data_IF_965621050517
#
_entry.id   IF_965621050517
#
_cell.length_a   1.000
_cell.length_b   1.000
_cell.length_c   1.000
_cell.angle_alpha   90.00
_cell.angle_beta   90.00
_cell.angle_gamma   90.00
#
_symmetry.space_group_name_H-M   'P 1'
#
loop_
_entity.id
_entity.type
_entity.pdbx_description
1 polymer ?
#
# COMPACT_ATOMS: atom_id res chain seq x y z
N UNK A 1 -32.50 61.03 44.09
CA UNK A 1 -32.27 61.14 41.95
C UNK A 1 -32.41 59.80 41.70
N UNK A 2 -32.71 59.48 40.37
CA UNK A 2 -32.55 58.30 40.30
C UNK A 2 -31.17 58.16 39.48
N UNK A 3 -30.83 56.65 40.36
CA UNK A 3 -29.15 55.95 39.42
C UNK A 3 -29.28 55.08 38.93
N UNK A 4 -29.81 54.39 37.97
CA UNK A 4 -29.95 53.07 37.53
C UNK A 4 -28.48 52.25 37.14
N UNK A 5 -27.71 51.50 38.15
CA UNK A 5 -26.65 50.71 37.34
C UNK A 5 -27.03 49.57 36.63
N UNK A 6 -27.07 49.54 35.25
CA UNK A 6 -27.90 48.57 34.51
C UNK A 6 -26.48 47.44 34.50
N UNK A 7 -26.51 46.58 34.79
CA UNK A 7 -25.20 45.78 34.82
C UNK A 7 -25.84 44.67 33.77
N UNK A 8 -24.75 45.13 32.29
CA UNK A 8 -25.21 44.98 31.27
C UNK A 8 -23.99 43.09 31.28
N UNK A 9 -24.67 41.83 31.91
CA UNK A 9 -24.09 40.84 31.67
C UNK A 9 -23.53 40.34 30.45
N UNK A 10 -22.58 40.56 29.98
CA UNK A 10 -21.79 40.30 28.55
C UNK A 10 -21.81 38.78 28.47
N UNK A 11 -22.28 37.57 27.77
CA UNK A 11 -22.44 36.67 27.81
C UNK A 11 -21.65 36.45 26.54
N UNK A 12 -20.11 36.29 26.57
CA UNK A 12 -19.44 36.32 25.88
C UNK A 12 -19.65 34.52 24.99
N UNK A 13 -20.59 34.47 24.62
CA UNK A 13 -20.32 32.87 24.06
C UNK A 13 -19.38 32.72 23.07
N UNK A 14 -18.27 31.90 24.11
CA UNK A 14 -17.02 31.05 23.36
C UNK A 14 -17.49 30.20 22.41
N UNK A 15 -17.76 30.72 20.96
CA UNK A 15 -17.72 29.78 19.44
C UNK A 15 -16.70 28.88 19.68
N UNK A 16 -16.68 27.91 20.30
CA UNK A 16 -16.05 27.15 19.64
C UNK A 16 -16.17 26.50 18.77
N UNK A 17 -15.58 26.94 17.38
CA UNK A 17 -15.72 26.92 15.86
C UNK A 17 -15.11 25.20 16.11
N UNK A 18 -16.12 23.97 15.84
CA UNK A 18 -15.18 23.11 15.82
C UNK A 18 -14.93 22.96 14.40
N UNK A 19 -13.56 23.09 13.69
CA UNK A 19 -13.21 22.60 12.59
C UNK A 19 -12.64 21.28 12.39
N UNK A 20 -14.32 20.81 12.01
CA UNK A 20 -14.35 19.43 10.71
C UNK A 20 -13.06 18.68 10.32
N UNK A 21 -12.03 18.30 11.27
CA UNK A 21 -11.31 17.85 10.45
C UNK A 21 -11.28 16.24 9.85
N UNK A 22 -11.51 15.84 9.07
CA UNK A 22 -11.58 14.48 8.08
C UNK A 22 -10.42 13.64 8.66
N UNK A 23 -10.70 12.43 9.11
CA UNK A 23 -10.19 11.50 9.32
C UNK A 23 -10.18 10.54 8.24
N UNK A 24 -8.79 9.95 8.27
CA UNK A 24 -8.62 8.83 7.10
C UNK A 24 -8.72 7.33 7.67
N UNK A 25 -9.21 7.06 7.23
CA UNK A 25 -9.48 5.29 7.27
C UNK A 25 -8.09 5.01 6.92
N UNK A 26 -7.42 4.51 7.53
CA UNK A 26 -6.55 3.22 7.38
C UNK A 26 -7.30 2.14 6.15
N UNK A 27 -7.02 2.00 4.74
CA UNK A 27 -6.89 0.62 3.78
C UNK A 27 -7.49 -0.64 4.90
N UNK A 28 -8.49 -1.36 4.69
CA UNK A 28 -8.17 -2.38 5.27
C UNK A 28 -7.24 -3.51 4.93
N UNK A 29 -7.11 -3.78 4.15
CA UNK A 29 -6.32 -4.68 2.98
C UNK A 29 -4.93 -4.53 3.28
N UNK A 30 -4.45 -4.18 4.58
CA UNK A 30 -2.73 -4.16 4.82
C UNK A 30 -2.87 -5.07 5.94
N UNK A 31 -2.73 -6.20 6.32
CA UNK A 31 -3.19 -6.87 8.05
C UNK A 31 -1.41 -6.82 8.86
N UNK A 32 -0.86 -5.79 8.92
CA UNK A 32 0.02 -5.38 9.30
C UNK A 32 -0.52 -3.83 10.80
N UNK A 33 -1.54 -3.36 10.68
CA UNK A 33 -1.64 -1.73 11.09
C UNK A 33 -2.56 -2.02 12.20
N UNK A 34 -2.34 -1.69 12.90
CA UNK A 34 -3.15 -1.77 14.20
C UNK A 34 -4.32 -0.56 14.41
N UNK A 35 -5.47 -1.13 14.76
CA UNK A 35 -7.12 -0.18 14.75
C UNK A 35 -6.73 1.24 15.62
N UNK A 36 -5.31 1.32 15.84
CA UNK A 36 -5.57 3.00 16.78
C UNK A 36 -4.77 4.13 15.68
N UNK A 37 -4.49 3.62 14.80
CA UNK A 37 -3.76 4.88 13.28
C UNK A 37 -4.88 5.32 12.96
N UNK A 38 -5.66 6.70 13.41
CA UNK A 38 -6.21 7.50 12.74
C UNK A 38 -5.30 8.64 12.31
N UNK A 39 -5.22 8.31 10.76
CA UNK A 39 -4.74 9.77 10.23
C UNK A 39 -5.36 10.58 9.81
N UNK A 40 -5.07 12.05 10.47
CA UNK A 40 -6.13 13.45 10.01
C UNK A 40 -5.67 13.68 9.14
N UNK A 41 -6.32 14.29 8.11
CA UNK A 41 -5.54 15.30 6.63
C UNK A 41 -6.23 16.52 6.72
N UNK A 42 -5.57 17.59 6.47
CA UNK A 42 -6.10 18.80 6.04
C UNK A 42 -5.65 19.43 4.54
N UNK A 43 -6.50 20.09 4.39
CA UNK A 43 -5.52 21.06 2.73
C UNK A 43 -5.74 22.60 3.50
N UNK A 44 -4.11 23.29 2.89
CA UNK A 44 -3.85 24.53 2.97
C UNK A 44 -4.12 24.89 1.56
N UNK A 45 -4.27 26.05 0.64
CA UNK A 45 -4.48 26.72 -0.11
C UNK A 45 -3.19 27.56 -0.01
N UNK A 46 -2.26 27.72 -0.63
CA UNK A 46 -0.81 29.05 -0.40
C UNK A 46 -2.01 30.36 -1.13
N UNK A 47 -1.97 31.36 -0.57
CA UNK A 47 -2.73 32.43 -0.84
C UNK A 47 -1.75 33.36 -1.67
N UNK A 48 -0.97 32.96 -2.82
CA UNK A 48 -0.10 34.14 -3.18
C UNK A 48 -0.69 34.47 -4.17
N UNK A 49 -1.28 35.60 -4.62
CA UNK A 49 -1.35 36.50 -6.09
C UNK A 49 -1.97 35.52 -7.00
N UNK A 50 -3.05 35.08 -7.39
CA UNK A 50 -3.86 34.87 -8.72
C UNK A 50 -3.04 33.83 -9.57
N UNK A 51 -2.07 33.58 -9.69
CA UNK A 51 -0.94 32.70 -10.77
C UNK A 51 -0.71 31.44 -10.08
N UNK A 52 -0.70 31.17 -8.52
CA UNK A 52 0.08 29.89 -8.00
C UNK A 52 -0.39 28.89 -7.33
N UNK A 53 -1.52 28.48 -7.58
CA UNK A 53 -2.44 28.05 -6.65
C UNK A 53 -1.93 26.57 -6.89
N UNK A 54 -1.48 26.27 -5.16
CA UNK A 54 -1.02 25.12 -4.96
C UNK A 54 -1.71 24.29 -3.77
N UNK A 55 -2.13 22.82 -3.70
CA UNK A 55 -2.41 22.22 -2.55
C UNK A 55 -1.61 22.00 -1.58
N UNK A 56 -1.46 21.82 -0.18
CA UNK A 56 -0.65 21.38 0.97
C UNK A 56 -1.52 20.53 1.35
N UNK A 57 -1.06 19.04 1.23
CA UNK A 57 -1.18 18.13 2.30
C UNK A 57 -0.90 18.25 3.61
N UNK A 58 -1.69 18.34 5.03
CA UNK A 58 -0.91 17.81 6.14
C UNK A 58 -1.56 16.59 6.83
N UNK A 59 -0.66 15.40 6.80
CA UNK A 59 -0.88 14.34 7.57
C UNK A 59 -0.64 14.07 8.83
N UNK A 60 -1.20 13.69 9.72
CA UNK A 60 -0.92 13.58 11.23
C UNK A 60 -1.28 12.06 11.46
N UNK A 61 -0.26 11.75 12.44
CA UNK A 61 -0.44 10.36 13.08
C UNK A 61 -0.47 10.87 15.15
N UNK A 62 -0.74 9.60 15.45
CA UNK A 62 -0.34 9.60 17.29
C UNK A 62 1.35 8.87 17.11
N UNK A 63 1.58 9.83 18.29
CA UNK A 63 3.12 8.97 18.61
C UNK A 63 2.66 7.71 19.22
N UNK A 64 3.83 6.82 18.86
CA UNK A 64 3.59 5.30 19.34
C UNK A 64 4.39 4.78 20.84
N UNK A 65 3.14 5.13 21.47
CA UNK A 65 4.41 5.00 22.91
C UNK A 65 4.76 3.22 23.09
N UNK A 66 5.78 2.99 22.73
CA UNK A 66 6.70 1.82 23.01
C UNK A 66 6.61 1.58 24.70
N UNK A 67 5.15 1.31 24.83
CA UNK A 67 5.37 0.15 26.49
C UNK A 67 6.10 -0.88 26.52
N UNK A 68 7.17 -0.67 27.45
CA UNK A 68 8.41 -1.97 27.54
C UNK A 68 7.43 -2.83 28.11
N UNK A 69 7.44 -4.36 27.48
CA UNK A 69 6.79 -5.77 27.81
C UNK A 69 7.44 -6.05 28.83
N UNK A 70 7.18 -5.86 30.60
CA UNK A 70 7.91 -6.78 31.51
C UNK A 70 7.70 -8.52 30.58
N UNK A 71 8.86 -8.85 30.32
CA UNK A 71 8.79 -10.74 30.22
C UNK A 71 7.79 -10.94 31.39
N UNK A 72 6.63 -11.31 31.05
CA UNK A 72 5.54 -11.97 31.80
C UNK A 72 5.97 -13.47 31.93
N UNK A 73 6.40 -14.13 33.23
CA UNK A 73 6.81 -15.37 33.57
C UNK A 73 5.47 -15.77 34.08
N UNK A 74 4.72 -16.30 33.14
CA UNK A 74 3.72 -17.16 33.75
C UNK A 74 2.70 -17.25 33.08
N UNK A 75 2.48 -17.98 31.72
CA UNK A 75 1.58 -18.81 30.94
C UNK A 75 2.29 -20.37 30.87
N UNK A 76 0.99 -20.72 31.63
CA UNK A 76 1.23 -22.48 31.45
C UNK A 76 0.79 -22.70 29.85
N UNK A 77 0.92 -23.57 29.41
CA UNK A 77 0.76 -24.49 27.88
C UNK A 77 -0.19 -25.11 27.41
N UNK A 78 -1.56 -24.48 28.22
CA UNK A 78 -2.53 -24.99 28.17
C UNK A 78 -3.72 -24.53 27.52
N UNK A 79 -3.70 -23.31 27.45
CA UNK A 79 -4.25 -22.32 27.12
C UNK A 79 -4.80 -22.34 25.49
N UNK A 80 -3.97 -22.99 25.11
CA UNK A 80 -4.09 -23.24 23.17
C UNK A 80 -5.09 -23.85 22.80
N UNK A 81 -5.41 -25.31 23.74
CA UNK A 81 -6.71 -25.96 23.23
C UNK A 81 -7.77 -25.42 23.70
N UNK A 82 -8.21 -24.68 24.24
CA UNK A 82 -9.30 -23.86 24.63
C UNK A 82 -9.97 -23.32 23.70
N UNK A 83 -8.97 -22.49 23.22
CA UNK A 83 -8.95 -21.61 21.70
C UNK A 83 -9.43 -22.16 20.69
N UNK A 84 -9.54 -23.56 20.52
CA UNK A 84 -10.19 -24.25 19.78
C UNK A 84 -11.34 -25.12 20.10
N UNK A 85 -11.60 -25.12 21.36
CA UNK A 85 -12.96 -25.34 21.71
C UNK A 85 -13.81 -23.86 22.12
N UNK A 86 -13.25 -23.29 21.76
CA UNK A 86 -13.97 -21.88 22.00
C UNK A 86 -14.59 -21.18 20.54
N UNK A 87 -13.70 -21.20 20.04
CA UNK A 87 -14.16 -21.56 18.19
C UNK A 87 -15.11 -22.00 17.82
N UNK A 88 -15.25 -23.34 18.00
CA UNK A 88 -16.21 -24.55 17.76
C UNK A 88 -17.26 -23.78 18.72
N UNK A 89 -17.62 -23.11 19.37
CA UNK A 89 -18.98 -22.83 20.24
C UNK A 89 -19.09 -21.42 20.51
N UNK A 90 -18.42 -20.35 19.15
CA UNK A 90 -18.99 -19.20 18.51
C UNK A 90 -19.27 -19.23 17.28
N UNK A 91 -18.77 -20.84 16.30
CA UNK A 91 -19.37 -20.91 15.19
C UNK A 91 -20.71 -21.47 15.14
N UNK A 92 -21.52 -21.89 16.08
CA UNK A 92 -22.68 -22.42 16.24
C UNK A 92 -24.02 -21.25 16.36
N UNK A 93 -23.72 -19.92 16.50
CA UNK A 93 -24.59 -18.71 16.84
C UNK A 93 -24.04 -17.90 15.37
N UNK A 94 -23.33 -18.06 14.77
CA UNK A 94 -23.17 -17.25 13.46
C UNK A 94 -23.77 -18.30 12.33
N UNK A 95 -24.70 -19.27 12.39
CA UNK A 95 -25.73 -19.69 11.02
C UNK A 95 -26.22 -18.91 10.06
N UNK A 96 -25.48 -17.97 9.56
CA UNK A 96 -25.45 -17.20 8.48
C UNK A 96 -25.22 -17.51 7.22
N UNK A 97 -26.15 -18.22 6.45
CA UNK A 97 -25.67 -18.25 4.77
C UNK A 97 -24.45 -19.04 4.42
N UNK A 98 -24.50 -20.33 4.23
CA UNK A 98 -23.29 -20.63 3.74
C UNK A 98 -23.54 -20.44 2.39
N UNK A 99 -22.56 -19.33 1.60
CA UNK A 99 -22.45 -19.53 -0.17
C UNK A 99 -21.39 -20.93 -0.22
N UNK A 100 -21.91 -21.76 -0.76
CA UNK A 100 -20.96 -23.00 -1.20
C UNK A 100 -19.99 -22.19 -1.69
N UNK A 101 -19.02 -22.22 -1.22
CA UNK A 101 -17.71 -21.59 -2.16
C UNK A 101 -17.91 -22.77 -3.28
N UNK A 102 -18.36 -22.28 -4.49
CA UNK A 102 -17.87 -23.19 -5.75
C UNK A 102 -16.96 -23.59 -5.64
N UNK A 103 -16.60 -24.88 -5.70
CA UNK A 103 -15.51 -26.51 -5.27
C UNK A 103 -14.42 -26.09 -6.43
N UNK A 104 -13.93 -24.76 -7.20
CA UNK A 104 -12.88 -24.66 -8.20
C UNK A 104 -12.01 -23.03 -7.76
N UNK A 105 -12.86 -22.26 -6.66
CA UNK A 105 -12.34 -20.91 -6.82
C UNK A 105 -10.98 -21.11 -5.71
N UNK A 106 -10.23 -20.36 -5.94
CA UNK A 106 -9.02 -20.92 -5.17
C UNK A 106 -8.79 -19.32 -4.41
N UNK A 107 -8.79 -19.88 -2.88
CA UNK A 107 -8.52 -19.06 -1.82
C UNK A 107 -7.45 -18.22 -1.25
N UNK A 108 -7.32 -17.13 -1.68
CA UNK A 108 -5.81 -16.30 -1.25
C UNK A 108 -4.99 -16.85 -0.05
N UNK A 109 -4.37 -17.42 0.29
CA UNK A 109 -3.25 -17.40 1.67
C UNK A 109 -3.39 -16.95 2.58
N UNK A 110 -3.51 -15.58 2.67
CA UNK A 110 -3.83 -14.41 3.87
C UNK A 110 -5.21 -14.53 3.82
N UNK A 111 -6.08 -14.95 3.54
CA UNK A 111 -7.73 -14.94 3.49
C UNK A 111 -8.39 -16.50 4.10
N UNK A 112 -7.48 -17.72 4.18
CA UNK A 112 -8.24 -18.99 4.50
C UNK A 112 -7.62 -19.32 6.02
N UNK A 113 -8.59 -19.79 6.72
CA UNK A 113 -8.58 -19.78 8.09
C UNK A 113 -7.65 -20.83 8.46
N UNK A 114 -7.25 -21.65 7.86
CA UNK A 114 -6.27 -22.76 8.08
C UNK A 114 -5.59 -22.68 6.94
N UNK A 115 -4.12 -22.13 6.77
CA UNK A 115 -3.25 -22.05 5.79
C UNK A 115 -2.03 -23.51 5.31
N UNK A 116 -2.66 -23.99 4.05
CA UNK A 116 -1.42 -24.84 3.91
C UNK A 116 0.09 -25.40 4.42
N UNK A 117 0.89 -25.94 5.25
CA UNK A 117 1.80 -26.23 5.64
C UNK A 117 3.03 -27.38 5.15
N UNK A 118 3.76 -26.82 5.09
CA UNK A 118 5.02 -28.41 5.21
C UNK A 118 4.52 -29.50 6.51
N UNK A 119 4.76 -30.62 6.44
CA UNK A 119 4.22 -31.40 7.14
C UNK A 119 5.48 -31.28 8.46
N UNK A 120 6.66 -30.71 8.42
CA UNK A 120 7.33 -30.31 9.58
C UNK A 120 7.11 -29.38 9.87
N UNK A 121 6.46 -28.31 9.72
CA UNK A 121 5.40 -27.40 10.70
C UNK A 121 3.73 -27.84 10.99
N UNK A 122 3.71 -29.34 11.07
CA UNK A 122 2.09 -29.66 11.47
C UNK A 122 2.22 -29.29 12.56
N UNK A 123 2.97 -29.94 13.85
CA UNK A 123 2.95 -29.74 15.00
C UNK A 123 3.55 -28.25 15.32
N UNK A 124 3.57 -27.70 15.24
CA UNK A 124 3.90 -26.17 15.22
C UNK A 124 2.85 -25.45 15.77
N UNK A 125 2.54 -24.69 17.29
CA UNK A 125 1.92 -23.59 17.49
C UNK A 125 1.30 -22.84 16.24
N UNK A 126 0.01 -22.78 16.76
CA UNK A 126 -0.84 -22.20 15.23
C UNK A 126 0.00 -20.24 14.49
N UNK A 127 -0.17 -19.75 15.66
CA UNK A 127 0.84 -18.36 15.68
C UNK A 127 1.92 -18.33 15.26
N UNK A 128 3.06 -19.47 15.12
CA UNK A 128 4.21 -19.75 14.31
C UNK A 128 4.19 -20.83 13.24
N UNK A 129 2.86 -21.14 12.70
CA UNK A 129 2.87 -22.07 11.30
C UNK A 129 3.24 -20.91 10.06
N UNK A 130 3.03 -19.68 10.15
CA UNK A 130 3.39 -18.91 8.80
C UNK A 130 4.72 -18.32 8.72
N UNK A 131 5.30 -19.06 9.76
CA UNK A 131 6.34 -18.21 10.00
C UNK A 131 7.53 -19.88 9.71
N UNK A 132 7.01 -20.57 10.16
CA UNK A 132 7.56 -21.79 9.81
C UNK A 132 7.18 -22.42 8.37
N UNK A 133 6.16 -22.00 7.67
CA UNK A 133 6.19 -22.66 6.25
C UNK A 133 7.06 -21.22 5.49
N UNK A 134 6.60 -20.22 5.92
CA UNK A 134 8.18 -19.07 5.01
C UNK A 134 9.64 -19.32 5.53
N UNK A 135 9.66 -20.08 6.33
CA UNK A 135 11.00 -20.07 6.43
C UNK A 135 11.57 -21.87 5.70
N UNK A 136 10.74 -22.57 5.92
CA UNK A 136 10.80 -23.36 4.69
C UNK A 136 11.17 -23.51 3.57
N UNK A 137 10.11 -22.67 2.90
CA UNK A 137 10.03 -22.24 1.42
C UNK A 137 11.02 -21.38 1.20
N UNK A 138 12.07 -20.94 2.09
CA UNK A 138 13.03 -19.86 1.62
C UNK A 138 14.52 -20.81 2.12
N UNK A 139 14.32 -22.23 2.67
CA UNK A 139 15.58 -23.10 2.79
C UNK A 139 15.12 -23.36 1.54
N UNK A 140 14.20 -24.13 1.07
CA UNK A 140 13.44 -24.96 0.27
C UNK A 140 14.70 -23.95 -1.28
N UNK A 141 14.35 -22.99 -1.37
CA UNK A 141 14.48 -22.17 -2.52
C UNK A 141 16.15 -21.85 -2.37
N UNK A 142 16.86 -21.97 -1.32
CA UNK A 142 18.35 -21.83 -0.67
C UNK A 142 19.15 -22.99 -1.53
N UNK A 143 18.69 -23.87 -1.34
CA UNK A 143 18.92 -25.69 -1.29
C UNK A 143 18.90 -25.92 -3.47
N UNK A 144 17.88 -25.66 -3.76
CA UNK A 144 17.22 -25.33 -5.10
C UNK A 144 17.67 -24.40 -5.59
N UNK A 145 18.36 -23.34 -5.72
CA UNK A 145 18.13 -21.78 -6.65
C UNK A 145 19.84 -22.19 -7.34
N UNK A 146 19.67 -21.92 -8.29
CA UNK A 146 20.91 -22.30 -10.02
C UNK A 146 20.38 -21.54 -10.53
N UNK A 147 20.95 -20.19 -10.82
CA UNK A 147 21.23 -19.19 -11.77
C UNK A 147 21.85 -19.41 -13.35
N UNK A 148 20.67 -19.25 -14.12
CA UNK A 148 20.80 -19.87 -15.52
C UNK A 148 22.34 -18.89 -15.91
N UNK A 149 23.33 -19.62 -16.54
CA UNK A 149 24.20 -19.24 -16.94
C UNK A 149 24.54 -18.43 -18.17
N UNK A 150 23.28 -18.49 -19.12
CA UNK A 150 23.07 -17.19 -19.86
C UNK A 150 22.46 -16.36 -19.61
N UNK A 151 21.18 -15.71 -18.86
CA UNK A 151 21.16 -14.67 -17.98
C UNK A 151 21.91 -14.29 -17.36
N UNK A 152 22.54 -14.88 -16.91
CA UNK A 152 23.78 -14.48 -15.88
C UNK A 152 24.96 -14.28 -16.54
N UNK A 153 25.41 -14.07 -17.47
CA UNK A 153 26.30 -13.40 -18.50
C UNK A 153 25.36 -12.51 -19.33
N UNK A 154 24.40 -12.37 -19.95
CA UNK A 154 23.78 -11.48 -19.98
C UNK A 154 23.28 -10.64 -19.02
N UNK A 155 23.78 -10.31 -17.74
CA UNK A 155 23.20 -9.59 -16.52
C UNK A 155 22.19 -9.40 -16.69
N UNK A 156 21.34 -10.47 -16.89
CA UNK A 156 19.45 -9.86 -16.73
C UNK A 156 19.22 -10.91 -15.35
N UNK A 157 18.55 -10.01 -14.68
CA UNK A 157 18.61 -9.72 -13.17
C UNK A 157 17.37 -9.38 -12.82
N UNK A 158 16.77 -9.71 -11.75
CA UNK A 158 15.43 -8.89 -10.98
C UNK A 158 14.72 -9.95 -10.28
N UNK A 159 13.24 -9.57 -10.41
CA UNK A 159 12.13 -10.28 -9.46
C UNK A 159 11.39 -11.73 -10.75
N UNK A 160 11.07 -12.65 -10.04
CA UNK A 160 10.55 -13.47 -10.52
C UNK A 160 9.36 -13.56 -9.65
N UNK A 161 8.01 -13.47 -9.98
CA UNK A 161 6.98 -13.80 -9.18
C UNK A 161 5.97 -14.83 -9.74
N UNK A 162 6.11 -16.17 -9.04
CA UNK A 162 4.82 -17.06 -9.33
C UNK A 162 4.04 -17.20 -8.52
N UNK A 163 3.02 -17.10 -9.25
CA UNK A 163 1.74 -17.53 -8.72
C UNK A 163 1.11 -19.06 -8.75
N UNK A 164 0.88 -20.21 -7.56
CA UNK A 164 0.80 -21.32 -7.60
C UNK A 164 -0.24 -21.48 -6.64
N UNK A 165 -1.45 -22.45 -6.95
CA UNK A 165 -2.35 -23.27 -6.18
C UNK A 165 -1.96 -24.22 -5.79
N UNK A 166 -1.88 -24.06 -4.46
CA UNK A 166 -2.08 -25.63 -3.55
C UNK A 166 -3.51 -26.54 -3.69
N UNK A 167 -3.75 -27.53 -3.97
CA UNK A 167 -4.92 -27.86 -4.55
C UNK A 167 -5.24 -28.64 -3.28
N UNK A 168 -6.07 -29.08 -2.91
CA UNK A 168 -7.20 -30.29 -2.06
C UNK A 168 -6.55 -31.16 -1.13
N UNK A 169 -5.89 -31.94 -2.20
CA UNK A 169 -5.05 -33.06 -2.35
C UNK A 169 -3.33 -32.35 -1.65
N UNK A 170 -3.03 -31.05 -1.67
CA UNK A 170 -1.83 -30.85 -1.48
C UNK A 170 -0.88 -30.80 -3.06
N UNK A 171 -1.48 -30.67 -3.54
CA UNK A 171 -0.71 -30.23 -5.09
C UNK A 171 -0.06 -29.09 -5.56
N UNK A 172 0.73 -28.82 -6.21
CA UNK A 172 1.16 -27.69 -6.56
C UNK A 172 0.94 -27.57 -8.15
N UNK A 173 -0.02 -26.08 -8.60
CA UNK A 173 -0.30 -26.28 -9.48
C UNK A 173 -0.04 -24.59 -10.12
N UNK A 174 1.09 -24.42 -11.02
CA UNK A 174 1.28 -23.02 -11.65
C UNK A 174 0.09 -22.28 -12.47
N UNK A 175 -0.07 -21.21 -11.72
CA UNK A 175 -1.42 -20.53 -13.00
C UNK A 175 -0.73 -19.07 -13.51
N UNK A 176 0.45 -18.89 -13.46
CA UNK A 176 1.23 -18.04 -13.72
C UNK A 176 2.24 -17.27 -13.05
N UNK A 177 3.16 -17.03 -14.03
CA UNK A 177 4.71 -16.40 -13.36
C UNK A 177 4.82 -14.94 -14.33
N UNK A 178 5.16 -13.88 -13.41
CA UNK A 178 5.70 -12.81 -13.66
C UNK A 178 7.25 -12.76 -13.76
N UNK A 179 7.76 -12.21 -14.91
CA UNK A 179 9.18 -12.49 -14.41
C UNK A 179 9.93 -10.84 -15.33
N UNK A 180 10.75 -10.68 -14.82
CA UNK A 180 11.79 -9.13 -15.93
C UNK A 180 11.90 -9.50 -17.24
N UNK A 181 11.94 -8.32 -18.14
CA UNK A 181 12.04 -8.51 -19.34
C UNK A 181 13.35 -9.03 -20.36
N UNK A 182 12.95 -9.92 -20.87
CA UNK A 182 14.58 -11.03 -21.28
C UNK A 182 14.57 -11.83 -20.25
N UNK A 183 14.14 -11.94 -19.21
CA UNK A 183 13.90 -13.08 -17.68
C UNK A 183 13.17 -14.56 -18.61
N UNK A 184 13.21 -14.97 -19.28
CA UNK A 184 12.70 -15.82 -19.98
C UNK A 184 13.27 -17.47 -18.90
N UNK A 185 14.54 -17.27 -18.86
CA UNK A 185 14.83 -18.43 -18.29
C UNK A 185 15.29 -18.38 -16.51
N UNK A 186 14.75 -16.83 -16.47
CA UNK A 186 14.83 -17.05 -14.70
C UNK A 186 13.18 -17.26 -14.64
N UNK A 187 12.33 -17.05 -15.18
CA UNK A 187 10.93 -17.74 -14.94
C UNK A 187 11.08 -19.35 -14.99
N UNK A 188 12.00 -20.00 -16.15
CA UNK A 188 11.78 -21.73 -16.39
C UNK A 188 11.99 -21.96 -14.76
N UNK A 189 13.33 -21.49 -14.81
CA UNK A 189 14.31 -21.82 -13.45
C UNK A 189 13.31 -21.63 -11.97
N UNK A 190 12.81 -20.69 -11.79
CA UNK A 190 11.79 -20.25 -10.63
C UNK A 190 10.47 -21.33 -10.65
N UNK A 191 9.91 -21.68 -11.99
CA UNK A 191 9.08 -22.88 -12.37
C UNK A 191 9.97 -23.84 -12.15
N UNK A 192 10.73 -24.20 -12.23
CA UNK A 192 11.78 -25.85 -11.38
C UNK A 192 11.93 -25.50 -10.01
N UNK A 193 12.43 -24.58 -9.51
CA UNK A 193 11.95 -24.40 -8.17
C UNK A 193 10.90 -24.91 -7.34
N UNK A 194 9.66 -24.09 -7.96
CA UNK A 194 8.56 -24.63 -7.38
C UNK A 194 8.37 -25.67 -7.44
N UNK A 195 8.27 -26.77 -8.67
CA UNK A 195 7.83 -27.72 -9.23
C UNK A 195 8.02 -28.75 -8.71
N UNK A 196 9.59 -28.20 -7.66
CA UNK A 196 10.46 -29.25 -6.40
C UNK A 196 9.83 -29.18 -5.37
N UNK A 197 8.81 -28.14 -5.21
CA UNK A 197 8.46 -28.37 -3.54
C UNK A 197 7.47 -30.10 -3.29
N UNK A 198 7.45 -30.24 -1.97
CA UNK A 198 7.23 -31.17 -1.38
C UNK A 198 5.47 -30.86 -1.58
N UNK A 199 4.80 -32.12 -1.70
CA UNK A 199 3.66 -32.17 -1.37
C UNK A 199 3.51 -31.44 -0.09
N UNK A 200 1.71 -30.36 0.13
CA UNK A 200 1.58 -29.56 1.13
C UNK A 200 0.62 -30.49 2.00
N UNK A 201 0.35 -30.27 3.29
CA UNK A 201 -0.91 -30.35 3.75
C UNK A 201 -1.75 -29.35 3.60
N UNK A 202 -3.19 -29.87 2.58
CA UNK A 202 -3.78 -28.90 2.43
C UNK A 202 -4.91 -27.72 3.25
N UNK A 203 -4.75 -26.40 3.23
CA UNK A 203 -5.29 -25.78 3.52
C UNK A 203 -6.54 -25.64 3.79
N UNK A 204 -7.67 -25.23 4.69
CA UNK A 204 -8.81 -25.26 5.16
C UNK A 204 -9.67 -23.93 5.33
N UNK A 205 -10.79 -24.14 4.88
CA UNK A 205 -11.68 -22.90 5.04
C UNK A 205 -12.70 -23.70 6.12
N UNK A 206 -13.73 -22.72 6.88
CA UNK A 206 -14.50 -23.31 7.75
C UNK A 206 -14.61 -25.17 7.94
N UNK A 207 -13.53 -25.45 8.17
CA UNK A 207 -12.93 -27.00 8.17
C UNK A 207 -12.87 -27.53 7.19
N UNK A 208 -13.44 -27.18 5.69
CA UNK A 208 -13.07 -28.03 4.36
C UNK A 208 -11.68 -27.78 3.35
N UNK A 209 -11.37 -28.62 3.06
CA UNK A 209 -10.31 -28.59 2.32
C UNK A 209 -10.70 -27.34 1.45
N UNK A 210 -9.17 -26.83 0.99
CA UNK A 210 -9.94 -25.48 -0.27
C UNK A 210 -8.44 -25.89 -1.65
N UNK A 211 -8.40 -24.99 -2.70
CA UNK A 211 -7.52 -25.00 -3.35
C UNK A 211 -6.89 -23.52 -2.43
N UNK A 212 -5.69 -23.22 -2.89
CA UNK A 212 -4.78 -22.20 -1.86
C UNK A 212 -4.31 -21.66 -2.46
N UNK A 213 -4.25 -20.24 -3.10
CA UNK A 213 -3.41 -19.44 -4.29
C UNK A 213 -2.67 -18.97 -3.67
N UNK A 214 -1.21 -19.15 -3.82
CA UNK A 214 0.27 -18.03 -3.04
C UNK A 214 1.01 -17.55 -4.13
N UNK A 215 1.59 -16.54 -3.87
CA UNK A 215 2.68 -15.87 -4.49
C UNK A 215 4.28 -16.45 -4.04
N UNK A 216 4.56 -16.76 -5.04
CA UNK A 216 6.27 -16.72 -4.14
C UNK A 216 7.10 -15.63 -5.31
N UNK A 217 8.05 -14.60 -4.31
CA UNK A 217 9.08 -14.37 -4.61
C UNK A 217 10.07 -14.63 -4.83
N UNK A 218 10.95 -14.57 -5.81
CA UNK A 218 12.05 -15.26 -5.99
C UNK A 218 12.78 -14.29 -6.42
N UNK A 219 14.07 -13.92 -5.80
CA UNK A 219 15.16 -12.99 -6.06
C UNK A 219 16.40 -13.39 -6.86
N UNK A 220 16.68 -12.71 -8.43
CA UNK A 220 18.22 -12.65 -9.15
C UNK A 220 18.69 -12.08 -9.22
N UNK A 221 19.67 -11.74 -8.02
CA UNK A 221 20.26 -10.63 -7.87
C UNK A 221 21.91 -11.02 -8.22
N UNK A 222 22.56 -10.39 -9.17
CA UNK A 222 24.27 -10.18 -9.32
C UNK A 222 24.51 -9.30 -8.93
N UNK A 223 25.55 -9.71 -7.84
CA UNK A 223 26.74 -8.69 -7.32
C UNK A 223 27.22 -7.57 -7.67
N UNK A 224 27.31 -6.20 -7.73
CA UNK A 224 27.99 -5.45 -8.38
C UNK A 224 27.53 -4.78 -10.01
N UNK A 225 26.45 -5.71 -10.18
CA UNK A 225 25.55 -5.40 -11.64
C UNK A 225 24.27 -4.45 -11.71
N UNK A 226 24.32 -3.13 -12.38
CA UNK A 226 23.53 -2.18 -12.44
C UNK A 226 22.44 -3.42 -13.15
N UNK A 227 20.97 -3.33 -12.74
CA UNK A 227 19.61 -3.81 -13.74
C UNK A 227 19.49 -3.42 -14.90
N UNK A 228 19.74 -4.71 -15.90
CA UNK A 228 19.84 -4.31 -17.31
C UNK A 228 18.97 -4.75 -17.62
N UNK A 229 17.70 -5.47 -17.13
CA UNK A 229 16.68 -6.04 -17.33
C UNK A 229 15.14 -5.10 -17.46
N UNK A 230 15.33 -3.66 -16.65
CA UNK A 230 14.73 -2.98 -16.91
C UNK A 230 13.79 -2.82 -18.19
N UNK A 231 12.60 -3.17 -18.48
CA UNK A 231 12.12 -2.26 -20.01
C UNK A 231 11.97 -0.56 -19.61
N UNK A 232 13.14 -0.05 -19.73
CA UNK A 232 12.79 1.31 -19.76
C UNK A 232 11.63 1.47 -20.96
N UNK A 233 10.91 1.45 -20.83
CA UNK A 233 9.63 2.61 -21.26
C UNK A 233 9.85 3.87 -20.65
N UNK A 234 11.47 4.14 -21.00
CA UNK A 234 11.62 5.58 -21.04
C UNK A 234 10.59 5.92 -22.43
N UNK A 235 9.34 6.38 -21.91
CA UNK A 235 8.66 7.09 -23.12
C UNK A 235 9.35 8.40 -22.79
N UNK A 236 10.24 8.87 -23.59
CA UNK A 236 10.86 9.70 -23.70
C UNK A 236 10.27 11.10 -23.75
N UNK A 237 9.70 11.33 -22.51
CA UNK A 237 9.16 12.52 -22.47
C UNK A 237 10.00 13.99 -22.98
N UNK A 238 9.87 14.36 -24.37
CA UNK A 238 11.03 15.58 -24.78
C UNK A 238 10.52 16.49 -23.61
N UNK A 239 11.74 16.94 -22.68
CA UNK A 239 11.12 17.57 -21.38
C UNK A 239 10.89 19.06 -21.52
N UNK A 240 11.48 19.34 -23.09
CA UNK A 240 11.06 20.39 -23.75
C UNK A 240 9.56 21.36 -23.89
N UNK A 241 8.79 20.24 -23.17
CA UNK A 241 7.35 20.23 -23.68
C UNK A 241 6.42 19.84 -22.28
N UNK A 242 7.23 20.28 -20.88
CA UNK A 242 6.98 19.70 -20.39
C UNK A 242 6.11 21.35 -19.25
N UNK A 243 4.79 21.63 -19.42
CA UNK A 243 4.22 22.84 -18.63
C UNK A 243 3.70 22.55 -17.52
N UNK A 244 4.31 23.49 -16.49
CA UNK A 244 3.16 24.11 -15.28
C UNK A 244 1.55 24.36 -15.35
N UNK A 245 0.88 23.80 -14.32
CA UNK A 245 -0.19 24.19 -14.23
C UNK A 245 -0.97 25.85 -14.29
N UNK A 246 0.00 26.58 -14.44
CA UNK A 246 -0.01 28.30 -14.34
C UNK A 246 0.04 28.81 -16.04
N UNK A 247 0.96 27.61 -17.02
CA UNK A 247 1.16 27.85 -17.74
C UNK A 247 0.24 27.43 -19.40
N UNK A 248 -0.87 26.64 -18.37
CA UNK A 248 -2.39 26.29 -19.29
C UNK A 248 -3.19 26.83 -19.49
N UNK A 249 -4.01 26.64 -21.33
CA UNK A 249 -5.51 27.04 -20.90
C UNK A 249 -6.37 26.24 -20.13
N UNK A 250 -5.89 25.22 -19.90
CA UNK A 250 -7.08 24.29 -19.32
C UNK A 250 -6.02 23.35 -18.76
N UNK A 251 -6.04 22.64 -17.19
CA UNK A 251 -5.32 22.21 -16.23
C UNK A 251 -5.45 20.55 -16.55
N UNK A 252 -4.50 19.66 -16.23
CA UNK A 252 -5.10 18.35 -16.06
C UNK A 252 -6.11 18.14 -14.71
N UNK A 253 -7.28 17.23 -14.69
CA UNK A 253 -8.59 16.86 -14.30
C UNK A 253 -8.56 15.88 -13.76
N UNK A 254 -9.01 15.28 -12.63
CA UNK A 254 -9.90 13.66 -12.41
C UNK A 254 -11.00 13.57 -13.76
N UNK A 255 -11.88 12.79 -13.61
CA UNK A 255 -12.35 12.01 -14.50
C UNK A 255 -13.86 12.73 -14.17
N UNK A 256 -13.85 12.52 -12.74
CA UNK A 256 -15.11 12.67 -11.69
C UNK A 256 -15.69 14.64 -11.44
N UNK A 257 -14.64 15.29 -12.25
CA UNK A 257 -14.74 16.64 -12.85
C UNK A 257 -15.90 16.49 -13.87
N UNK A 258 -16.74 16.74 -13.85
CA UNK A 258 -18.15 16.56 -14.70
C UNK A 258 -19.43 17.95 -14.58
N UNK A 259 -19.15 18.18 -13.67
CA UNK A 259 -20.25 19.11 -13.24
C UNK A 259 -19.72 20.38 -12.49
N UNK A 260 -20.48 21.48 -13.84
CA UNK A 260 -20.29 22.92 -13.60
C UNK A 260 -18.68 23.37 -14.51
N UNK A 261 -19.54 24.79 -14.52
CA UNK A 261 -18.47 25.61 -15.40
C UNK A 261 -17.59 26.02 -15.04
N UNK A 262 -16.78 25.23 -14.45
CA UNK A 262 -15.39 26.20 -13.80
C UNK A 262 -14.21 24.98 -13.85
N UNK A 263 -13.24 25.45 -15.15
CA UNK A 263 -12.25 24.72 -14.74
C UNK A 263 -10.94 25.28 -14.43
N UNK A 264 -11.48 25.13 -12.75
CA UNK A 264 -11.12 25.71 -11.63
C UNK A 264 -10.17 24.46 -11.33
N UNK A 265 -8.48 25.38 -10.87
CA UNK A 265 -8.02 24.01 -9.63
C UNK A 265 -8.71 23.89 -8.69
N UNK A 266 -9.40 23.73 -8.15
CA UNK A 266 -10.39 23.72 -7.28
C UNK A 266 -11.15 22.13 -7.46
N UNK A 267 -11.72 21.75 -8.31
CA UNK A 267 -11.76 20.40 -8.80
C UNK A 267 -10.87 19.80 -8.53
N UNK A 268 -9.81 19.60 -9.10
CA UNK A 268 -8.59 18.67 -8.84
C UNK A 268 -8.11 18.90 -7.83
N UNK A 269 -7.82 19.79 -6.71
CA UNK A 269 -7.88 19.96 -5.27
C UNK A 269 -8.45 19.26 -4.47
N UNK A 270 -9.99 19.16 -4.83
CA UNK A 270 -10.64 18.32 -3.67
C UNK A 270 -10.47 16.55 -4.31
N UNK A 271 -10.63 16.27 -5.63
CA UNK A 271 -10.95 15.31 -6.37
C UNK A 271 -9.00 14.92 -5.62
N UNK A 272 -7.83 15.39 -5.63
CA UNK A 272 -6.40 14.88 -4.79
C UNK A 272 -6.84 14.92 -3.43
N UNK A 273 -7.53 15.57 -2.62
CA UNK A 273 -7.88 15.50 -2.06
C UNK A 273 -8.45 13.84 -1.15
N UNK A 274 -9.70 13.87 -1.71
CA UNK A 274 -9.75 12.65 -1.46
C UNK A 274 -9.31 11.32 -1.71
N UNK A 275 -8.61 11.50 -2.98
CA UNK A 275 -7.57 10.47 -3.32
C UNK A 275 -6.48 10.60 -1.93
N UNK A 276 -6.30 11.49 -1.41
CA UNK A 276 -4.97 11.37 -0.30
C UNK A 276 -5.88 10.55 0.73
N UNK A 277 -6.62 11.60 1.10
CA UNK A 277 -7.14 10.77 2.33
C UNK A 277 -7.68 9.24 2.35
N UNK A 278 -8.36 8.76 1.31
CA UNK A 278 -8.72 7.33 0.92
C UNK A 278 -6.99 6.30 0.69
N UNK A 279 -6.19 7.19 0.38
CA UNK A 279 -5.06 5.83 -0.37
C UNK A 279 -3.64 6.47 0.56
N UNK A 280 -3.42 7.23 1.61
CA UNK A 280 -2.74 7.55 2.40
C UNK A 280 -2.45 6.99 3.58
N UNK A 281 -1.70 6.17 4.09
CA UNK A 281 -1.52 6.06 5.26
C UNK A 281 0.22 6.65 6.09
N UNK A 282 0.45 6.79 7.23
CA UNK A 282 1.25 7.15 7.94
C UNK A 282 2.13 5.95 7.85
N UNK A 283 3.54 5.61 7.47
CA UNK A 283 4.13 4.73 7.50
C UNK A 283 4.92 3.89 8.63
N UNK A 284 4.41 2.69 9.20
CA UNK A 284 4.68 2.66 11.06
C UNK A 284 6.34 2.74 11.31
N UNK A 285 6.89 2.14 10.14
CA UNK A 285 8.41 2.95 10.38
C UNK A 285 8.89 4.43 10.79
N UNK A 286 8.19 4.92 10.19
CA UNK A 286 8.21 6.02 10.96
C UNK A 286 7.76 6.67 11.81
N UNK A 287 6.74 6.21 12.35
CA UNK A 287 5.94 6.37 13.67
C UNK A 287 6.87 5.63 15.02
N UNK A 288 7.25 4.61 14.14
CA UNK A 288 8.69 4.00 15.75
C UNK A 288 9.76 4.22 16.15
N UNK A 289 10.13 5.23 14.75
CA UNK A 289 10.99 6.02 14.64
C UNK A 289 11.15 7.68 15.28
N UNK A 290 9.97 8.54 14.80
CA UNK A 290 9.61 9.24 15.06
C UNK A 290 9.97 10.47 14.23
N UNK A 291 10.05 10.20 12.70
CA UNK A 291 10.54 10.74 12.08
C UNK A 291 9.13 11.51 11.23
N UNK A 292 9.18 12.57 11.05
CA UNK A 292 8.46 13.76 11.07
C UNK A 292 9.14 15.14 9.30
N UNK A 293 8.45 15.80 8.89
CA UNK A 293 8.70 16.77 7.87
C UNK A 293 8.27 17.05 6.60
N UNK A 294 8.81 17.89 6.03
CA UNK A 294 7.72 18.19 4.56
C UNK A 294 8.60 17.55 3.82
N UNK A 295 7.33 16.98 2.58
CA UNK A 295 8.06 15.89 1.28
C UNK A 295 7.62 16.31 0.26
N UNK A 296 8.21 17.12 -0.60
CA UNK A 296 8.12 17.73 -1.85
C UNK A 296 7.88 16.43 -2.43
N UNK A 297 6.63 16.53 -3.15
CA UNK A 297 6.32 15.24 -4.29
C UNK A 297 6.04 16.27 -5.86
N UNK A 298 6.75 15.56 -6.74
CA UNK A 298 6.65 15.73 -8.29
C UNK A 298 6.47 14.93 -8.91
N UNK A 299 5.36 15.20 -10.06
CA UNK A 299 5.63 14.38 -11.32
C UNK A 299 4.90 15.17 -12.58
N UNK A 300 4.74 14.06 -13.64
CA UNK A 300 4.43 14.87 -14.64
C UNK A 300 2.90 13.80 -15.38
N UNK A 301 2.05 14.43 -15.62
CA UNK A 301 0.90 14.34 -16.33
C UNK A 301 1.03 14.12 -17.92
N UNK A 302 1.30 13.21 -18.43
CA UNK A 302 1.59 13.03 -19.41
C UNK A 302 0.42 13.35 -20.50
N UNK A 303 0.63 13.74 -21.92
CA UNK A 303 -0.61 13.82 -22.79
C UNK A 303 -1.44 13.22 -23.01
N UNK A 304 -1.63 11.88 -22.55
CA UNK A 304 -2.77 10.45 -22.52
C UNK A 304 -2.93 10.35 -21.39
N UNK A 305 -3.01 11.56 -20.18
CA UNK A 305 -3.38 12.04 -18.98
C UNK A 305 -3.01 10.57 -17.76
N UNK A 306 -1.88 9.56 -18.18
CA UNK A 306 -1.34 9.02 -17.29
C UNK A 306 0.02 9.76 -16.39
N UNK A 307 0.52 9.49 -15.13
CA UNK A 307 0.91 10.29 -13.94
C UNK A 307 2.39 9.35 -14.42
N UNK A 308 3.37 10.14 -14.50
CA UNK A 308 5.34 9.52 -15.06
C UNK A 308 6.01 10.30 -14.17
N UNK A 309 7.11 10.07 -14.08
CA UNK A 309 8.78 10.71 -13.59
C UNK A 309 8.05 11.23 -11.85
N UNK A 310 7.43 10.16 -11.45
CA UNK A 310 7.28 10.89 -9.63
C UNK A 310 8.66 10.56 -9.32
N UNK A 311 8.62 11.91 -8.55
CA UNK A 311 10.10 11.92 -7.92
C UNK A 311 9.14 12.76 -6.38
N UNK A 312 10.22 12.23 -5.61
CA UNK A 312 9.66 12.96 -3.85
C UNK A 312 10.86 13.49 -3.37
N UNK A 313 11.03 13.89 -2.34
CA UNK A 313 12.25 14.22 -2.13
C UNK A 313 11.80 14.85 -0.70
N UNK A 314 12.17 14.58 0.63
CA UNK A 314 11.94 14.74 2.07
C UNK A 314 13.03 15.44 3.13
N UNK A 315 13.37 15.34 4.20
CA UNK A 315 14.33 15.24 5.15
C UNK A 315 15.59 14.12 4.96
N UNK A 316 16.90 14.59 5.11
CA UNK A 316 18.07 13.57 5.59
C UNK A 316 17.09 12.24 5.98
N UNK A 317 16.78 11.90 7.00
CA UNK A 317 16.35 10.49 7.26
C UNK A 317 14.74 9.94 6.91
N UNK A 318 14.28 10.92 5.89
CA UNK A 318 12.87 10.78 5.63
C UNK A 318 12.43 10.09 4.28
N UNK A 319 13.79 8.75 4.43
CA UNK A 319 13.55 8.04 2.90
C UNK A 319 11.79 7.10 3.03
N UNK A 320 11.59 6.84 4.20
CA UNK A 320 10.44 6.32 4.40
C UNK A 320 9.43 7.17 3.95
N UNK A 321 9.08 8.42 4.20
CA UNK A 321 8.15 9.30 4.10
C UNK A 321 7.91 9.72 2.67
N UNK A 322 9.41 9.65 1.88
CA UNK A 322 9.16 9.55 -0.03
C UNK A 322 8.74 8.77 -0.23
N UNK A 323 9.37 7.25 0.50
CA UNK A 323 8.56 6.45 -0.65
C UNK A 323 6.84 5.92 -0.67
N UNK A 324 6.35 6.50 0.69
CA UNK A 324 5.24 6.40 1.42
C UNK A 324 4.30 7.35 0.32
N UNK A 325 4.88 8.37 -0.15
CA UNK A 325 4.37 10.21 -0.74
C UNK A 325 4.13 9.37 -2.73
N UNK A 326 5.64 8.72 -3.05
CA UNK A 326 6.00 7.98 -3.84
C UNK A 326 4.21 6.88 -4.25
N UNK A 327 3.98 6.20 -3.35
CA UNK A 327 3.55 5.17 -3.43
C UNK A 327 1.80 5.85 -3.88
N UNK A 328 1.74 7.35 -2.33
CA UNK A 328 0.54 7.49 -3.10
C UNK A 328 0.09 8.34 -4.33
N UNK A 329 0.78 8.48 -4.84
CA UNK A 329 1.30 9.14 -6.48
C UNK A 329 1.10 8.50 -7.73
N UNK A 330 1.84 7.05 -7.51
CA UNK A 330 1.22 5.75 -7.79
C UNK A 330 0.42 5.10 -8.44
N UNK A 331 -0.79 5.65 -7.21
CA UNK A 331 -2.25 4.87 -6.70
C UNK A 331 -3.27 6.31 -7.83
N UNK A 332 -2.38 7.15 -8.10
CA UNK A 332 -3.66 8.05 -8.77
C UNK A 332 -4.49 7.30 -9.81
N UNK A 333 -5.51 7.90 -10.00
CA UNK A 333 -6.67 7.32 -11.45
C UNK A 333 -5.77 7.98 -12.69
N UNK A 334 -5.86 7.44 -14.17
CA UNK A 334 -5.65 8.37 -14.96
C UNK A 334 -6.70 9.28 -15.25
N UNK A 335 -6.02 10.89 -15.26
CA UNK A 335 -6.52 12.03 -15.27
C UNK A 335 -6.54 12.39 -16.79
N UNK A 336 -7.35 13.00 -17.06
CA UNK A 336 -7.36 14.24 -18.75
C UNK A 336 -6.17 14.92 -18.66
N UNK A 337 -5.91 14.80 -19.63
CA UNK A 337 -4.07 15.69 -20.23
C UNK A 337 -4.71 16.96 -19.99
N UNK A 338 -3.68 18.06 -19.71
CA UNK A 338 -3.39 19.45 -20.01
C UNK A 338 -3.85 19.92 -21.21
N UNK A 339 -4.28 21.10 -21.56
CA UNK A 339 -3.94 21.78 -22.78
C UNK A 339 -3.72 23.11 -22.53
N UNK A 340 -2.75 23.32 -23.61
CA UNK A 340 -2.01 24.48 -24.10
C UNK A 340 -2.18 24.60 -26.45
N UNK A 341 -2.47 26.11 -26.16
CA UNK A 341 -3.00 25.92 -27.70
C UNK A 341 -3.48 24.88 -28.10
N UNK A 342 -4.96 24.80 -27.60
CA UNK A 342 -5.80 23.79 -27.94
C UNK A 342 -5.11 22.34 -28.53
N UNK A 343 -3.84 21.59 -27.85
CA UNK A 343 -3.21 20.73 -28.08
C UNK A 343 -3.00 20.57 -26.50
N UNK A 344 -2.99 19.08 -26.48
CA UNK A 344 -2.88 18.00 -25.14
C UNK A 344 -1.16 17.86 -25.21
N UNK A 345 -0.70 18.34 -23.71
CA UNK A 345 0.63 18.76 -23.37
C UNK A 345 1.24 18.35 -21.98
N UNK A 346 2.16 17.64 -22.04
CA UNK A 346 2.73 17.07 -20.91
C UNK A 346 2.97 18.30 -19.78
N UNK A 347 1.93 17.86 -18.40
CA UNK A 347 1.83 18.82 -17.69
C UNK A 347 2.55 18.13 -16.22
N UNK A 348 3.68 18.95 -15.55
CA UNK A 348 4.23 19.18 -13.90
C UNK A 348 3.11 19.40 -12.74
N UNK A 349 3.27 19.02 -11.92
CA UNK A 349 3.12 18.98 -10.92
C UNK A 349 3.80 18.84 -9.77
N UNK A 350 3.87 19.49 -8.68
CA UNK A 350 4.51 19.50 -7.48
C UNK A 350 3.54 20.47 -6.23
N UNK A 351 3.57 19.35 -5.27
CA UNK A 351 3.03 19.78 -3.98
C UNK A 351 3.60 19.30 -2.81
N UNK A 352 3.50 19.98 -1.91
CA UNK A 352 4.45 19.39 -0.19
C UNK A 352 3.21 18.40 0.22
N UNK A 353 3.73 17.05 0.98
CA UNK A 353 2.97 16.78 2.23
C UNK A 353 3.73 16.32 3.14
N UNK A 354 3.05 17.14 4.52
CA UNK A 354 4.11 17.65 5.48
C UNK A 354 3.31 16.39 6.93
N UNK A 355 4.22 15.94 6.72
CA UNK A 355 4.19 14.29 8.18
C UNK A 355 4.90 15.23 9.47
N UNK A 356 3.13 15.04 10.32
CA UNK A 356 3.41 15.16 12.16
C UNK A 356 2.64 14.29 13.01
N UNK A 357 3.86 14.24 13.83
CA UNK A 357 2.36 13.52 14.46
C UNK A 357 2.39 14.19 15.80
N UNK A 358 0.93 13.95 16.50
CA UNK A 358 0.43 14.36 17.66
C UNK A 358 0.92 13.69 18.71
N UNK A 359 1.03 14.49 19.91
CA UNK A 359 1.46 13.92 21.04
C UNK A 359 -0.08 13.12 21.79
#
# INVERSE_FOLDING_TARGET
MKTKFSILLLLFSVLIYAQKTETCDTPEDDPLLDLNSITKCTIEKSDDKKKNKKVSFQVTSRRRIKRKKDLVKGVNNNFSKKISEVKKNTQIVNSLTIKKVDNGTAISFFNVDEIPLFKSCEDIAIMKQNKCFKSEITEHIKNNFQYPNRSYNKGIQGRVLVNFIINKEGNIEISNTLFPYKGEELRDEANRIVNKLPTFIPGKQSGVKVNVQYTLKIMFDIPGVKKTNIRNKTKTINLDEVYTFDELQRTPTFKECFSSFDDSFDCFANELKKHVIKNFAYPVEALDNNIEGVVYVSFIINSEGDVVNIKAKGPNDGKVLETAAKRLVEKLPKLKAGYKDNKRVNTKYQFPIEFYLND
#
